data_IF_746838043021
#
_entry.id   IF_746838043021
#
_cell.length_a   1.000
_cell.length_b   1.000
_cell.length_c   1.000
_cell.angle_alpha   90.00
_cell.angle_beta   90.00
_cell.angle_gamma   90.00
#
_symmetry.space_group_name_H-M   'P 1'
#
loop_
_entity.id
_entity.type
_entity.pdbx_description
1 polymer ?
#
# COMPACT_ATOMS: atom_id res chain seq x y z
N UNK A 1 7.26 -3.72 18.98
CA UNK A 1 7.60 -3.64 17.49
C UNK A 1 6.62 -3.14 16.79
N UNK A 2 6.98 -2.76 15.85
CA UNK A 2 6.21 -2.45 15.04
C UNK A 2 6.73 -2.71 13.21
N UNK A 3 5.61 -2.85 12.11
CA UNK A 3 5.85 -3.40 10.85
C UNK A 3 5.01 -2.85 10.18
N UNK A 4 4.99 -3.05 8.89
CA UNK A 4 4.03 -2.35 8.06
C UNK A 4 3.11 -3.36 6.90
N UNK A 5 1.60 -2.47 6.75
CA UNK A 5 0.91 -3.97 6.18
C UNK A 5 0.72 -2.93 4.86
N UNK A 6 1.03 -3.76 3.45
CA UNK A 6 0.45 -3.14 2.46
C UNK A 6 -0.66 -3.90 1.74
N UNK A 7 -1.81 -2.82 1.60
CA UNK A 7 -3.75 -3.75 0.82
C UNK A 7 -3.75 -2.28 0.17
N UNK A 8 -5.14 -3.12 -0.48
CA UNK A 8 -5.81 -2.19 -1.33
C UNK A 8 -6.49 -2.99 -2.34
N UNK A 9 -6.51 -2.46 -3.67
CA UNK A 9 -7.02 -3.02 -4.50
C UNK A 9 -6.95 -2.72 -5.85
N UNK A 10 -6.42 -3.81 -7.03
CA UNK A 10 -6.37 -3.61 -8.17
C UNK A 10 -7.22 -4.05 -9.34
N UNK A 11 -7.47 -3.14 -10.07
CA UNK A 11 -8.38 -3.20 -11.21
C UNK A 11 -9.69 -3.71 -10.34
N UNK A 12 -9.92 -2.79 -9.26
CA UNK A 12 -11.12 -3.25 -8.88
C UNK A 12 -11.26 -4.52 -7.64
N UNK A 13 -10.27 -5.49 -7.80
CA UNK A 13 -10.23 -6.43 -6.81
C UNK A 13 -9.42 -6.30 -5.83
N UNK A 14 -9.79 -6.92 -4.52
CA UNK A 14 -8.74 -6.55 -3.49
C UNK A 14 -7.42 -7.57 -3.31
N UNK A 15 -6.15 -6.82 -3.12
CA UNK A 15 -5.16 -7.48 -2.83
C UNK A 15 -4.66 -8.75 -1.48
N UNK A 16 -4.09 -9.30 -1.56
CA UNK A 16 -4.35 -9.98 -0.32
C UNK A 16 -3.05 -9.26 0.52
N UNK A 17 -3.50 -9.09 1.70
CA UNK A 17 -2.27 -8.02 2.93
C UNK A 17 -0.90 -8.61 3.19
N UNK A 18 0.02 -7.80 3.01
CA UNK A 18 0.86 -8.11 3.30
C UNK A 18 1.92 -7.58 4.71
N UNK A 19 2.94 -8.38 5.17
CA UNK A 19 3.56 -7.61 6.09
C UNK A 19 4.79 -7.21 5.78
N UNK A 20 5.67 -5.93 6.16
CA UNK A 20 6.88 -5.81 6.07
C UNK A 20 7.60 -4.83 6.79
N UNK A 21 8.77 -5.23 7.70
CA UNK A 21 9.09 -4.83 8.06
C UNK A 21 9.89 -3.10 8.52
N UNK A 22 9.57 -2.53 7.07
CA UNK A 22 9.95 -1.20 7.03
C UNK A 22 8.62 -0.80 5.76
N UNK A 23 8.74 0.43 5.84
CA UNK A 23 8.17 1.12 5.01
C UNK A 23 8.72 1.03 3.77
N UNK A 24 9.57 0.80 3.62
CA UNK A 24 10.54 1.21 2.06
C UNK A 24 10.57 -0.41 1.11
N UNK A 25 10.40 -1.58 2.57
CA UNK A 25 10.47 -2.76 1.62
C UNK A 25 8.41 -2.83 1.23
N UNK A 26 7.91 -2.34 2.16
CA UNK A 26 6.33 -2.09 1.71
C UNK A 26 6.33 -1.26 0.72
N UNK A 27 6.75 -0.15 0.09
CA UNK A 27 6.95 0.51 -1.06
C UNK A 27 7.38 -0.21 -2.15
N UNK A 28 8.32 -0.45 -1.99
CA UNK A 28 8.93 -1.59 -2.94
C UNK A 28 7.70 -2.63 -3.82
N UNK A 29 7.38 -3.35 -2.60
CA UNK A 29 6.41 -4.15 -3.05
C UNK A 29 4.98 -3.58 -3.71
N UNK A 30 4.48 -2.70 -3.63
CA UNK A 30 3.71 -1.78 -4.20
C UNK A 30 4.02 -1.30 -5.45
N UNK A 31 5.69 -0.95 -5.56
CA UNK A 31 5.95 -0.58 -6.71
C UNK A 31 6.06 -1.64 -8.20
N UNK A 32 6.36 -2.70 -7.48
CA UNK A 32 6.22 -3.57 -8.54
C UNK A 32 5.24 -4.11 -8.93
N UNK A 33 3.71 -4.18 -7.97
CA UNK A 33 2.90 -4.38 -8.46
C UNK A 33 2.11 -3.05 -9.48
N UNK A 34 2.84 -2.24 -9.33
CA UNK A 34 2.21 -1.17 -10.18
C UNK A 34 3.18 -1.15 -11.49
N UNK A 35 4.18 -1.63 -11.45
CA UNK A 35 5.21 -1.65 -12.67
C UNK A 35 4.25 -2.94 -13.39
N UNK A 36 3.98 -3.96 -13.32
CA UNK A 36 3.66 -5.58 -13.66
C UNK A 36 2.11 -5.23 -14.36
N UNK A 37 1.49 -4.02 -13.77
CA UNK A 37 -0.43 -4.21 -14.22
C UNK A 37 -0.07 -2.46 -14.47
N UNK A 38 1.11 -1.96 -14.78
CA UNK A 38 0.52 -0.91 -16.12
C UNK A 38 -0.24 0.41 -15.04
N UNK A 39 0.38 0.55 -14.14
CA UNK A 39 -0.69 1.52 -13.37
C UNK A 39 0.33 2.76 -13.14
N UNK A 40 -0.37 3.73 -12.82
CA UNK A 40 -0.32 5.22 -12.60
C UNK A 40 -0.70 5.74 -11.74
N UNK A 41 0.13 6.05 -10.54
CA UNK A 41 -0.02 6.70 -9.21
C UNK A 41 -0.85 8.38 -9.85
N UNK A 42 -1.80 8.29 -8.95
CA UNK A 42 -2.56 9.91 -9.51
C UNK A 42 -2.77 10.54 -8.53
N UNK A 43 -2.35 9.87 -7.12
CA UNK A 43 -2.86 10.70 -5.79
C UNK A 43 -2.23 10.01 -4.50
N UNK A 44 -1.85 11.10 -4.03
CA UNK A 44 -1.15 10.22 -2.64
C UNK A 44 -1.67 11.21 -1.37
N UNK A 45 -2.29 10.19 -0.49
CA UNK A 45 -3.33 10.95 0.15
C UNK A 45 -2.78 10.02 1.84
N UNK A 46 -3.24 10.72 3.45
CA UNK A 46 -2.91 10.49 4.21
C UNK A 46 -4.41 10.20 4.99
N UNK A 47 -5.22 9.20 4.57
CA UNK A 47 -6.12 9.37 5.99
C UNK A 47 -6.05 9.40 7.19
N UNK A 48 -4.59 8.71 8.02
CA UNK A 48 -4.65 9.22 8.72
C UNK A 48 -2.94 9.24 9.38
N UNK A 49 -2.79 8.90 10.43
CA UNK A 49 -1.67 9.60 10.77
C UNK A 49 -0.59 8.20 10.37
N UNK A 50 -1.21 6.96 10.42
CA UNK A 50 -0.36 6.20 10.27
C UNK A 50 -0.65 5.04 8.93
N UNK A 51 -1.55 5.98 8.24
CA UNK A 51 -1.65 5.00 7.06
C UNK A 51 -1.30 6.31 5.83
N UNK A 52 -0.82 5.58 4.60
CA UNK A 52 -0.66 6.41 3.29
C UNK A 52 -1.44 5.53 2.21
N UNK A 53 -2.17 6.70 1.54
CA UNK A 53 -2.42 5.87 0.03
C UNK A 53 -2.49 5.98 -1.20
N UNK A 54 -2.24 5.49 -1.68
CA UNK A 54 -1.76 6.52 -3.28
C UNK A 54 -3.07 5.57 -3.84
N UNK A 55 -3.37 6.00 -4.52
CA UNK A 55 -4.79 6.17 -5.37
C UNK A 55 -3.81 6.20 -6.94
N UNK A 56 -4.61 4.68 -7.60
CA UNK A 56 -3.98 4.36 -8.83
C UNK A 56 -5.47 4.82 -9.92
N UNK A 57 -5.01 4.74 -11.02
CA UNK A 57 -5.65 4.57 -12.18
C UNK A 57 -6.96 3.32 -12.27
N UNK A 58 -7.76 3.15 -13.42
CA UNK A 58 -8.07 1.56 -13.46
C UNK A 58 -8.71 1.08 -12.35
N UNK A 59 -9.05 1.93 -11.00
CA UNK A 59 -9.98 0.95 -10.01
C UNK A 59 -9.12 0.76 -8.70
N UNK A 60 -7.97 1.18 -9.57
CA UNK A 60 -6.28 0.63 -7.51
C UNK A 60 -6.01 1.94 -7.39
N UNK A 61 -5.87 1.67 -5.90
CA UNK A 61 -5.51 2.12 -4.82
C UNK A 61 -4.45 1.06 -4.23
N UNK A 62 -3.59 1.83 -3.18
CA UNK A 62 -3.19 0.61 -2.51
C UNK A 62 -2.90 1.74 -1.05
N UNK A 63 -2.89 0.95 0.17
CA UNK A 63 -2.46 1.32 1.07
C UNK A 63 -1.54 0.81 2.69
N UNK A 64 -0.29 1.96 2.18
CA UNK A 64 0.49 1.39 3.27
C UNK A 64 0.41 1.74 4.53
N UNK A 65 0.29 1.03 5.46
CA UNK A 65 0.07 1.16 6.93
C UNK A 65 1.01 0.86 8.05
N UNK A 66 1.01 1.53 9.20
CA UNK A 66 1.99 1.37 10.06
C UNK A 66 1.63 0.43 11.37
N UNK A 67 1.97 -0.53 11.69
CA UNK A 67 1.07 -1.16 12.75
C UNK A 67 2.24 -1.51 13.59
N UNK A 68 1.61 -0.90 15.31
CA UNK A 68 2.47 -1.01 16.17
C UNK A 68 2.08 -1.97 17.20
N UNK A 69 2.49 -3.32 17.54
CA UNK A 69 2.26 -4.46 17.96
C UNK A 69 2.52 -4.08 19.46
N UNK A 70 1.23 -3.90 20.70
CA UNK A 70 1.73 -3.15 21.57
C UNK A 70 1.84 -4.58 22.54
N UNK A 71 2.45 -3.59 23.71
CA UNK A 71 2.86 -4.62 24.73
C UNK A 71 3.86 -4.50 24.91
#
# INVERSE_FOLDING_TARGET
MKYYVLDGEVNGRPIKGKMFRSRAAAEKAMETIIYREDLQVQDNRFPSKHTEEFVCDRCSRFFVSRVICGK
#
